data_IF_655499374694
#
_entry.id   IF_655499374694
#
_cell.length_a   1.000
_cell.length_b   1.000
_cell.length_c   1.000
_cell.angle_alpha   90.00
_cell.angle_beta   90.00
_cell.angle_gamma   90.00
#
_symmetry.space_group_name_H-M   'P 1'
#
loop_
_entity.id
_entity.type
_entity.pdbx_description
1 polymer ?
#
# COMPACT_ATOMS: atom_id res chain seq x y z
N UNK A 1 18.79 74.61 -13.00
CA UNK A 1 18.04 73.97 -11.91
C UNK A 1 17.02 73.71 -12.41
N UNK A 2 17.01 72.45 -11.97
CA UNK A 2 16.00 71.28 -11.35
C UNK A 2 14.23 72.09 -11.20
N UNK A 3 13.49 71.43 -12.13
CA UNK A 3 12.70 70.21 -11.43
C UNK A 3 11.76 69.39 -12.64
N UNK A 4 11.74 68.41 -12.39
CA UNK A 4 10.63 66.97 -13.70
C UNK A 4 9.82 67.85 -13.83
N UNK A 5 8.89 67.24 -15.03
CA UNK A 5 7.19 67.40 -15.14
C UNK A 5 7.32 65.75 -15.15
N UNK A 6 5.95 65.66 -14.92
CA UNK A 6 5.39 64.92 -15.93
C UNK A 6 3.83 64.36 -15.61
N UNK A 7 2.73 65.30 -16.07
CA UNK A 7 1.29 64.90 -16.82
C UNK A 7 1.17 63.50 -16.22
N UNK A 8 -0.25 63.94 -15.98
CA UNK A 8 -1.25 62.75 -15.35
C UNK A 8 -2.22 62.43 -16.49
N UNK A 9 -2.06 61.54 -17.16
CA UNK A 9 -3.11 61.04 -18.38
C UNK A 9 -3.43 59.65 -17.98
N UNK A 10 -4.83 59.36 -17.63
CA UNK A 10 -5.36 58.20 -17.30
C UNK A 10 -6.00 57.67 -18.69
N UNK A 11 -5.67 56.82 -19.17
CA UNK A 11 -6.69 56.43 -20.25
C UNK A 11 -6.84 54.68 -20.35
N UNK A 12 -8.76 54.83 -20.17
CA UNK A 12 -9.59 53.62 -21.01
C UNK A 12 -9.37 52.50 -21.27
N UNK A 13 -9.88 51.84 -20.29
CA UNK A 13 -10.60 50.70 -20.57
C UNK A 13 -9.97 49.93 -21.36
N UNK A 14 -11.09 48.40 -21.73
CA UNK A 14 -10.83 46.87 -21.50
C UNK A 14 -9.66 45.93 -20.63
N UNK A 15 -10.93 45.06 -20.20
CA UNK A 15 -11.66 44.37 -21.29
C UNK A 15 -11.01 42.78 -20.83
N UNK A 16 -11.63 41.63 -20.66
CA UNK A 16 -11.11 40.21 -20.69
C UNK A 16 -10.41 39.72 -19.51
N UNK A 17 -11.04 38.80 -18.77
CA UNK A 17 -10.57 37.23 -18.08
C UNK A 17 -10.20 37.20 -17.40
N UNK A 18 -10.48 36.23 -16.37
CA UNK A 18 -9.20 35.43 -15.13
C UNK A 18 -8.32 36.61 -14.95
N UNK A 19 -8.22 36.60 -13.39
CA UNK A 19 -8.07 35.04 -12.28
C UNK A 19 -8.40 35.35 -11.14
N UNK A 20 -9.27 34.51 -10.59
CA UNK A 20 -9.62 34.55 -9.19
C UNK A 20 -8.24 33.63 -8.41
N UNK A 21 -7.91 34.61 -8.10
CA UNK A 21 -6.38 33.86 -7.36
C UNK A 21 -6.71 33.48 -6.15
N UNK A 22 -6.75 31.97 -5.92
CA UNK A 22 -7.04 31.47 -4.44
C UNK A 22 -5.84 32.26 -3.37
N UNK A 23 -6.76 32.60 -2.71
CA UNK A 23 -5.83 33.41 -1.76
C UNK A 23 -6.31 32.61 0.10
N UNK A 24 -6.07 31.15 0.33
CA UNK A 24 -6.11 30.86 1.55
C UNK A 24 -4.95 30.96 2.27
N UNK A 25 -4.90 31.91 3.05
CA UNK A 25 -4.01 32.27 3.92
C UNK A 25 -3.64 31.43 4.95
N UNK A 26 -2.59 30.24 4.91
CA UNK A 26 -2.06 29.80 6.71
C UNK A 26 -1.51 30.99 6.93
N UNK A 27 -2.29 30.96 8.23
CA UNK A 27 -1.35 31.60 9.28
C UNK A 27 -0.49 30.39 9.88
N UNK A 28 0.42 30.19 9.89
CA UNK A 28 1.42 29.31 10.74
C UNK A 28 2.40 30.05 11.48
N UNK A 29 1.76 30.58 12.68
CA UNK A 29 3.07 30.49 14.13
C UNK A 29 2.67 29.87 15.49
N UNK A 30 3.60 28.59 15.36
CA UNK A 30 4.66 28.26 15.77
C UNK A 30 4.20 28.42 17.48
N UNK A 31 4.30 26.91 18.15
CA UNK A 31 5.11 27.31 19.47
C UNK A 31 5.84 25.35 19.58
N UNK A 32 7.19 26.19 19.16
CA UNK A 32 7.72 24.55 19.13
C UNK A 32 7.40 23.67 20.63
N UNK A 33 7.65 22.39 20.41
CA UNK A 33 8.08 22.01 21.37
C UNK A 33 8.64 20.35 20.57
N UNK A 34 9.79 19.63 20.80
CA UNK A 34 10.75 18.38 20.77
C UNK A 34 10.73 17.74 19.28
N UNK A 35 11.55 17.95 19.01
CA UNK A 35 12.49 17.22 18.02
C UNK A 35 12.54 15.49 18.57
N UNK A 36 11.73 14.68 18.22
CA UNK A 36 12.63 13.50 16.96
C UNK A 36 12.08 13.15 15.87
N UNK A 37 12.66 13.49 14.28
CA UNK A 37 12.32 13.35 12.83
C UNK A 37 10.69 12.66 12.83
N UNK A 38 9.99 13.06 12.69
CA UNK A 38 9.16 12.36 11.27
C UNK A 38 9.24 13.13 10.04
N UNK A 39 10.05 12.09 9.59
CA UNK A 39 10.07 11.86 7.94
C UNK A 39 8.97 11.76 7.48
N UNK A 40 8.31 12.65 7.52
CA UNK A 40 6.93 12.64 6.29
C UNK A 40 7.04 12.01 5.05
N UNK A 41 7.39 10.76 4.85
CA UNK A 41 7.05 9.73 3.90
C UNK A 41 5.59 10.41 3.19
N UNK A 42 4.97 11.03 2.77
CA UNK A 42 3.46 10.56 2.03
C UNK A 42 3.92 9.34 1.35
N UNK A 43 3.79 8.74 1.93
CA UNK A 43 3.68 6.90 0.96
C UNK A 43 2.54 6.79 0.16
N UNK A 44 2.51 7.32 -1.23
CA UNK A 44 1.95 7.02 -2.53
C UNK A 44 1.27 5.50 -1.69
N UNK A 45 0.49 5.59 -1.97
CA UNK A 45 -0.35 3.92 -1.61
C UNK A 45 -0.44 3.44 -3.15
N UNK A 46 0.53 2.81 -3.54
CA UNK A 46 0.73 1.62 -4.36
C UNK A 46 -0.04 0.66 -4.01
N UNK A 47 -1.09 0.64 -5.00
CA UNK A 47 -1.92 -0.34 -4.96
C UNK A 47 -1.13 -1.67 -5.16
N UNK A 48 -1.36 -2.32 -3.67
CA UNK A 48 -0.83 -3.49 -3.95
C UNK A 48 -2.06 -4.54 -3.67
N UNK A 49 -1.92 -5.08 -5.27
CA UNK A 49 -3.22 -6.34 -5.46
C UNK A 49 -3.46 -7.42 -5.23
N UNK A 50 -4.15 -7.42 -4.15
CA UNK A 50 -4.78 -8.55 -3.57
C UNK A 50 -5.11 -9.85 -4.11
N UNK A 51 -4.14 -10.75 -4.40
CA UNK A 51 -4.17 -12.04 -4.99
C UNK A 51 -4.37 -13.33 -4.30
N UNK A 52 -4.28 -14.26 -5.46
CA UNK A 52 -4.02 -15.52 -5.22
C UNK A 52 -3.01 -16.10 -5.18
N UNK A 53 -1.82 -16.99 -4.32
CA UNK A 53 -0.77 -16.88 -4.11
C UNK A 53 -0.70 -19.05 -4.08
N UNK A 54 -0.27 -19.88 -4.87
CA UNK A 54 0.29 -21.07 -4.32
C UNK A 54 1.32 -21.27 -3.62
N UNK A 55 1.43 -22.21 -2.95
CA UNK A 55 2.40 -22.63 -1.68
C UNK A 55 3.04 -23.67 -3.00
N UNK A 56 4.28 -23.68 -2.98
CA UNK A 56 5.22 -24.35 -3.98
C UNK A 56 6.79 -24.90 -2.90
N UNK A 57 6.65 -24.75 -1.66
CA UNK A 57 7.48 -25.16 -0.73
C UNK A 57 7.57 -26.39 -0.27
N UNK A 58 8.34 -27.28 0.35
CA UNK A 58 7.69 -28.53 1.06
C UNK A 58 6.91 -28.95 1.45
N UNK A 59 6.37 -30.28 1.62
CA UNK A 59 4.97 -30.77 2.40
C UNK A 59 5.29 -30.68 3.78
N UNK A 60 4.43 -30.87 4.42
CA UNK A 60 4.20 -31.40 5.86
C UNK A 60 5.07 -32.15 7.08
N UNK A 61 5.66 -33.59 6.27
CA UNK A 61 6.66 -33.91 6.67
C UNK A 61 8.12 -33.26 7.08
N UNK A 62 8.11 -31.90 6.31
CA UNK A 62 9.35 -31.28 6.58
C UNK A 62 9.38 -30.70 7.93
N UNK A 63 10.74 -31.09 8.62
CA UNK A 63 10.95 -30.53 9.96
C UNK A 63 10.67 -29.27 10.27
N UNK A 64 11.26 -28.70 8.52
CA UNK A 64 10.76 -26.90 8.77
C UNK A 64 9.43 -26.41 8.15
N UNK A 65 8.81 -27.55 8.30
CA UNK A 65 7.49 -26.38 7.34
C UNK A 65 6.81 -26.08 7.87
N UNK A 66 6.47 -25.52 9.07
CA UNK A 66 5.67 -24.26 9.67
C UNK A 66 6.83 -23.07 9.18
N UNK A 67 8.08 -23.11 9.51
CA UNK A 67 8.91 -21.76 8.77
C UNK A 67 8.45 -21.39 7.45
N UNK A 68 8.64 -22.49 6.68
CA UNK A 68 8.17 -22.58 5.46
C UNK A 68 7.43 -21.79 4.32
N UNK A 69 6.14 -22.04 5.52
CA UNK A 69 4.81 -21.83 5.03
C UNK A 69 4.65 -20.55 5.07
N UNK A 70 5.11 -20.00 6.29
CA UNK A 70 5.50 -18.84 6.63
C UNK A 70 6.90 -17.66 5.82
N UNK A 71 7.26 -18.20 4.84
CA UNK A 71 8.21 -17.96 3.75
C UNK A 71 7.71 -17.62 2.79
N UNK A 72 7.68 -16.19 2.47
CA UNK A 72 7.11 -15.63 1.00
C UNK A 72 7.47 -16.22 0.06
N UNK A 73 8.34 -16.48 -0.10
CA UNK A 73 9.41 -17.15 -1.17
C UNK A 73 9.22 -18.40 -1.75
N UNK A 74 8.36 -19.19 -0.80
CA UNK A 74 7.88 -20.47 -1.05
C UNK A 74 6.23 -20.27 -1.66
N UNK A 75 5.68 -19.42 -2.15
CA UNK A 75 4.46 -19.08 -2.85
C UNK A 75 4.59 -18.46 -4.32
N UNK A 76 4.00 -18.85 -5.39
CA UNK A 76 3.68 -18.19 -6.94
C UNK A 76 2.70 -17.65 -6.82
N UNK A 77 2.35 -16.65 -7.64
CA UNK A 77 0.86 -16.04 -7.57
C UNK A 77 0.25 -16.74 -9.06
N UNK A 78 -1.29 -17.09 -8.59
CA UNK A 78 -1.88 -17.29 -9.72
C UNK A 78 -3.26 -16.74 -10.14
N UNK A 79 -3.25 -16.77 -10.80
CA UNK A 79 -4.70 -16.16 -11.91
C UNK A 79 -6.05 -16.10 -10.79
N UNK A 80 -6.20 -17.47 -10.33
CA UNK A 80 -7.25 -17.98 -10.00
C UNK A 80 -7.33 -19.11 -9.10
N UNK A 81 -7.87 -19.20 -7.64
CA UNK A 81 -7.09 -20.34 -7.10
C UNK A 81 -7.69 -21.46 -7.73
N UNK A 82 -7.09 -22.56 -7.99
CA UNK A 82 -7.34 -23.95 -8.28
C UNK A 82 -7.43 -25.18 -7.21
N UNK A 83 -7.29 -25.02 -5.80
CA UNK A 83 -7.41 -26.23 -5.28
C UNK A 83 -8.99 -25.66 -4.50
N UNK A 84 -9.44 -26.85 -3.51
CA UNK A 84 -9.84 -27.01 -2.80
C UNK A 84 -10.20 -26.90 -1.07
N UNK A 85 -10.27 -27.72 -0.43
CA UNK A 85 -10.54 -27.96 1.31
C UNK A 85 -10.31 -29.38 0.80
N UNK A 86 -8.91 -29.49 2.20
CA UNK A 86 -7.85 -30.92 2.42
C UNK A 86 -7.33 -30.46 3.37
N UNK A 87 -6.14 -31.05 3.56
CA UNK A 87 -4.84 -31.23 4.44
C UNK A 87 -3.85 -30.95 4.43
N UNK A 88 -3.33 -30.59 3.21
CA UNK A 88 -2.17 -29.84 2.73
C UNK A 88 -2.34 -28.81 2.10
N UNK A 89 -1.34 -27.38 2.90
CA UNK A 89 -1.87 -26.07 2.31
C UNK A 89 -1.24 -26.38 0.82
N UNK A 90 -2.19 -25.36 0.08
CA UNK A 90 -2.62 -25.18 -1.34
C UNK A 90 -1.83 -23.88 -1.66
N UNK A 91 -2.94 -22.85 -1.78
CA UNK A 91 -3.24 -21.40 -1.76
C UNK A 91 -3.59 -20.43 -0.71
N UNK A 92 -2.69 -19.18 -0.79
CA UNK A 92 -3.32 -18.43 0.11
C UNK A 92 -4.10 -16.81 -0.60
N UNK A 93 -4.61 -16.24 -0.36
CA UNK A 93 -4.80 -14.97 -0.63
C UNK A 93 -4.98 -13.74 -0.06
N UNK A 94 -3.55 -12.55 -0.36
CA UNK A 94 -3.44 -11.74 0.52
C UNK A 94 -2.28 -10.46 -0.50
N UNK A 95 -1.98 -9.90 0.10
CA UNK A 95 -1.10 -8.42 -0.62
C UNK A 95 -0.26 -8.67 -1.30
N UNK A 96 0.21 -8.70 -2.61
CA UNK A 96 1.69 -8.77 -2.55
C UNK A 96 2.77 -7.97 -2.62
N UNK A 97 3.81 -8.05 -2.00
CA UNK A 97 5.00 -7.30 -1.30
C UNK A 97 5.33 -6.82 -2.73
N UNK A 98 4.79 -6.18 -4.03
CA UNK A 98 5.81 -5.94 -5.00
C UNK A 98 6.62 -6.96 -6.37
N UNK A 99 6.76 -7.92 -5.76
CA UNK A 99 7.84 -8.81 -6.19
C UNK A 99 7.41 -10.53 -6.91
N UNK A 100 5.31 -9.99 -6.76
CA UNK A 100 4.82 -11.45 -6.99
C UNK A 100 4.78 -12.85 -5.68
N UNK A 101 4.80 -11.90 -4.68
CA UNK A 101 5.17 -12.50 -3.67
C UNK A 101 3.78 -12.40 -2.79
N UNK A 102 3.43 -12.96 -1.47
CA UNK A 102 2.42 -12.36 -0.17
C UNK A 102 3.16 -11.84 0.54
N UNK A 103 2.79 -10.67 0.67
CA UNK A 103 3.46 -9.84 2.09
C UNK A 103 3.74 -10.58 3.91
N UNK A 104 4.46 -10.13 4.23
CA UNK A 104 4.50 -11.06 5.83
C UNK A 104 3.47 -10.64 6.47
N UNK A 105 3.20 -9.90 6.70
CA UNK A 105 1.68 -9.37 6.84
C UNK A 105 0.22 -10.13 6.66
N UNK A 106 -0.13 -10.41 5.21
CA UNK A 106 -0.89 -11.35 4.88
C UNK A 106 -0.86 -12.28 5.79
N UNK A 107 0.75 -13.42 5.68
CA UNK A 107 0.87 -14.50 5.81
C UNK A 107 1.00 -14.55 7.42
N UNK A 108 1.45 -13.75 8.47
CA UNK A 108 0.56 -13.55 9.65
C UNK A 108 -0.95 -13.60 10.52
N UNK A 109 -1.32 -12.72 8.87
CA UNK A 109 -3.22 -12.76 9.56
C UNK A 109 -4.10 -14.53 8.97
N UNK A 110 -3.02 -15.31 8.40
CA UNK A 110 -3.70 -16.29 8.20
C UNK A 110 -2.77 -17.50 8.93
N UNK A 111 -1.73 -17.04 9.77
CA UNK A 111 -0.99 -18.20 10.30
C UNK A 111 -1.90 -19.24 11.01
N UNK A 112 -2.96 -18.72 12.03
CA UNK A 112 -4.11 -19.57 12.93
C UNK A 112 -4.81 -20.73 12.12
N UNK A 113 -5.18 -19.92 10.57
CA UNK A 113 -6.12 -20.90 9.90
C UNK A 113 -4.87 -21.89 9.09
N UNK A 114 -3.59 -21.59 8.57
CA UNK A 114 -2.27 -22.00 7.85
C UNK A 114 -2.13 -23.57 9.30
N UNK A 115 -1.71 -22.94 10.38
CA UNK A 115 -0.91 -24.28 11.20
C UNK A 115 -1.66 -24.82 12.39
N UNK A 116 -2.54 -24.06 12.71
CA UNK A 116 -3.54 -24.21 14.08
C UNK A 116 -4.94 -25.07 13.37
N UNK A 117 -4.91 -25.06 12.58
CA UNK A 117 -6.48 -25.71 11.75
C UNK A 117 -7.73 -25.18 12.00
N UNK A 118 -7.79 -23.82 12.39
CA UNK A 118 -8.27 -23.04 12.86
C UNK A 118 -9.47 -23.28 11.70
N UNK A 119 -10.95 -22.33 11.92
CA UNK A 119 -12.22 -22.82 10.63
C UNK A 119 -11.15 -21.82 9.62
N UNK A 120 -11.28 -22.23 8.17
CA UNK A 120 -10.99 -22.09 7.12
C UNK A 120 -11.62 -21.18 5.92
N UNK A 121 -11.45 -19.78 6.28
CA UNK A 121 -12.06 -19.09 5.00
C UNK A 121 -11.32 -19.53 4.41
N UNK A 122 -12.21 -20.51 3.07
CA UNK A 122 -12.09 -20.70 1.88
C UNK A 122 -12.16 -19.34 0.90
N UNK A 123 -12.11 -18.68 1.12
CA UNK A 123 -12.27 -17.34 0.40
C UNK A 123 -10.36 -16.76 0.49
N UNK A 124 -9.52 -17.20 1.55
CA UNK A 124 -8.26 -17.02 2.24
C UNK A 124 -7.17 -17.88 2.12
N UNK A 125 -7.91 -19.28 2.49
CA UNK A 125 -6.73 -20.74 2.77
C UNK A 125 -7.38 -21.27 2.17
N UNK A 126 -6.77 -22.14 1.06
CA UNK A 126 -7.34 -23.40 0.73
C UNK A 126 -6.12 -24.61 0.14
N UNK A 127 -6.67 -25.58 0.50
CA UNK A 127 -5.56 -27.21 0.76
C UNK A 127 -5.77 -28.27 -0.44
N UNK A 128 -5.12 -28.97 -0.26
CA UNK A 128 -5.16 -30.24 -1.46
C UNK A 128 -5.43 -31.38 -0.18
N UNK A 129 -5.86 -32.01 -1.10
CA UNK A 129 -7.10 -33.45 -0.73
C UNK A 129 -5.61 -34.67 -0.09
#
# INVERSE_FOLDING_TARGET
MNSKKFIKKAAIAFGSALTLVLGIAFAVNAMEKKVDKQSNIETQSTFVPDQWFQYTGPNSSDPNYEDEIMDPDNYTPVTSPSCSTGAQLCEVHGEDNGSGKPTQGSLNELENQILKNEPQDTNKVRFHN
#
